data_IF_654453420705
#
_entry.id   IF_654453420705
#
_cell.length_a   1.000
_cell.length_b   1.000
_cell.length_c   1.000
_cell.angle_alpha   90.00
_cell.angle_beta   90.00
_cell.angle_gamma   90.00
#
_symmetry.space_group_name_H-M   'P 1'
#
loop_
_entity.id
_entity.type
_entity.pdbx_description
1 polymer ?
#
# COMPACT_ATOMS: atom_id res chain seq x y z
N UNK A 1 24.53 17.88 37.14
CA UNK A 1 25.06 18.00 35.62
C UNK A 1 24.79 16.96 34.65
N UNK A 2 23.81 15.83 35.19
CA UNK A 2 23.69 14.70 34.29
C UNK A 2 22.49 13.82 33.84
N UNK A 3 21.25 14.99 33.86
CA UNK A 3 19.71 14.59 33.26
C UNK A 3 19.42 14.89 32.60
N UNK A 4 19.42 16.04 31.53
CA UNK A 4 19.37 16.11 30.38
C UNK A 4 19.78 15.88 29.44
N UNK A 5 20.33 14.64 29.14
CA UNK A 5 21.10 14.38 27.53
C UNK A 5 20.18 13.16 27.17
N UNK A 6 19.36 12.64 27.72
CA UNK A 6 18.42 11.70 27.52
C UNK A 6 16.96 11.80 26.74
N UNK A 7 17.07 12.86 26.50
CA UNK A 7 15.88 13.32 26.02
C UNK A 7 16.14 13.64 23.88
N UNK A 8 17.39 14.02 24.11
CA UNK A 8 17.72 14.11 22.72
C UNK A 8 18.24 12.89 21.53
N UNK A 9 18.42 11.88 22.33
CA UNK A 9 18.57 10.37 21.52
C UNK A 9 17.50 10.30 21.12
N UNK A 10 16.35 10.33 21.32
CA UNK A 10 14.59 9.60 20.46
C UNK A 10 14.50 10.16 19.08
N UNK A 11 15.13 11.37 19.22
CA UNK A 11 14.70 12.31 17.76
C UNK A 11 15.72 12.49 16.98
N UNK A 12 16.42 12.02 16.99
CA UNK A 12 18.02 11.72 15.89
C UNK A 12 17.53 10.67 14.94
N UNK A 13 17.45 9.23 16.49
CA UNK A 13 16.92 8.04 15.98
C UNK A 13 16.32 8.18 15.32
N UNK A 14 14.76 8.70 15.54
CA UNK A 14 13.77 9.05 15.11
C UNK A 14 13.88 9.39 13.24
N UNK A 15 14.81 10.25 13.40
CA UNK A 15 14.85 10.91 11.95
C UNK A 15 15.95 10.75 11.09
N UNK A 16 16.88 9.58 11.59
CA UNK A 16 17.74 8.31 10.66
C UNK A 16 16.88 7.02 10.54
N UNK A 17 15.63 6.74 11.49
CA UNK A 17 14.68 5.49 11.07
C UNK A 17 14.31 5.31 9.89
N UNK A 18 13.54 6.47 9.78
CA UNK A 18 12.57 6.65 8.18
C UNK A 18 13.48 6.24 6.73
N UNK A 19 14.71 7.15 6.62
CA UNK A 19 14.93 6.99 5.42
C UNK A 19 15.71 5.73 5.36
N UNK A 20 15.87 4.92 6.49
CA UNK A 20 16.81 3.62 6.30
C UNK A 20 15.29 2.42 6.18
N UNK A 21 13.96 2.81 6.53
CA UNK A 21 12.86 2.03 6.35
C UNK A 21 12.73 2.16 4.83
N UNK A 22 12.55 3.84 4.11
CA UNK A 22 12.53 3.80 2.42
C UNK A 22 13.41 3.01 1.86
N UNK A 23 14.57 2.84 2.08
CA UNK A 23 15.60 1.95 1.43
C UNK A 23 15.41 0.38 1.71
N UNK A 24 15.03 0.32 2.85
CA UNK A 24 14.37 -1.18 2.75
C UNK A 24 13.08 -1.30 2.19
N UNK A 25 12.59 -0.86 1.48
CA UNK A 25 11.01 -0.96 0.91
C UNK A 25 11.43 -0.99 -0.38
N UNK A 26 12.39 -0.08 -1.03
CA UNK A 26 13.15 -0.17 -2.13
C UNK A 26 13.73 -1.12 -2.50
N UNK A 27 14.93 -1.66 -1.28
CA UNK A 27 15.37 -3.31 -1.59
C UNK A 27 14.68 -4.34 -1.47
N UNK A 28 14.14 -4.32 -1.08
CA UNK A 28 12.84 -4.95 -0.95
C UNK A 28 11.72 -5.57 -1.78
N UNK A 29 11.59 -3.90 -2.88
CA UNK A 29 10.57 -3.80 -4.33
C UNK A 29 11.44 -4.48 -4.74
N UNK A 30 13.06 -3.85 -5.42
CA UNK A 30 13.94 -4.69 -6.16
C UNK A 30 14.24 -6.16 -6.43
N UNK A 31 14.23 -6.90 -4.86
CA UNK A 31 14.42 -8.44 -4.54
C UNK A 31 12.93 -8.83 -5.19
N UNK A 32 12.15 -8.36 -4.97
CA UNK A 32 10.69 -8.80 -5.29
C UNK A 32 10.68 -8.72 -7.02
N UNK A 33 11.22 -7.99 -7.46
CA UNK A 33 11.24 -7.71 -9.09
C UNK A 33 12.27 -8.47 -9.50
N UNK A 34 13.32 -8.94 -9.05
CA UNK A 34 14.14 -10.09 -9.70
C UNK A 34 13.53 -11.32 -9.00
N UNK A 35 12.73 -11.82 -8.10
CA UNK A 35 12.01 -12.46 -7.96
C UNK A 35 11.06 -13.06 -8.53
N UNK A 36 10.07 -12.28 -9.22
CA UNK A 36 9.22 -12.23 -9.69
C UNK A 36 9.50 -12.78 -11.66
N UNK A 37 10.87 -11.66 -11.99
CA UNK A 37 11.16 -12.21 -13.17
C UNK A 37 12.27 -13.84 -13.00
N UNK A 38 12.68 -14.03 -12.23
CA UNK A 38 13.06 -15.05 -12.18
C UNK A 38 12.38 -16.67 -12.04
N UNK A 39 11.25 -16.57 -11.15
CA UNK A 39 10.25 -17.23 -11.07
C UNK A 39 8.80 -17.07 -12.09
N UNK A 40 9.61 -16.41 -12.91
CA UNK A 40 8.39 -16.13 -14.27
C UNK A 40 7.17 -15.87 -13.53
N UNK A 41 6.53 -15.53 -12.43
CA UNK A 41 5.56 -15.00 -11.82
C UNK A 41 4.64 -14.15 -12.46
N UNK A 42 3.32 -14.47 -12.81
CA UNK A 42 2.60 -13.83 -13.23
C UNK A 42 1.67 -12.52 -12.57
N UNK A 43 2.46 -12.10 -10.93
CA UNK A 43 2.44 -11.31 -10.57
C UNK A 43 2.89 -10.22 -10.94
N UNK A 44 2.43 -8.71 -10.26
CA UNK A 44 3.81 -7.96 -10.39
C UNK A 44 4.12 -7.32 -8.61
N UNK A 45 5.75 -7.39 -9.04
CA UNK A 45 6.79 -7.04 -8.39
C UNK A 45 6.05 -6.86 -7.12
N UNK A 46 5.07 -5.28 -6.93
CA UNK A 46 4.89 -4.64 -5.63
C UNK A 46 4.03 -5.61 -5.29
N UNK A 47 2.91 -6.55 -5.41
CA UNK A 47 2.12 -7.56 -4.68
C UNK A 47 2.92 -8.37 -3.89
N UNK A 48 4.22 -8.98 -4.41
CA UNK A 48 4.93 -9.81 -4.13
C UNK A 48 6.02 -9.17 -3.21
N UNK A 49 6.49 -8.07 -3.27
CA UNK A 49 6.76 -7.73 -2.24
C UNK A 49 6.00 -6.91 -0.69
N UNK A 50 4.91 -6.76 -1.00
CA UNK A 50 3.82 -6.32 -0.31
C UNK A 50 3.34 -8.14 0.78
N UNK A 51 3.46 -9.04 0.15
CA UNK A 51 3.56 -10.40 0.57
C UNK A 51 4.56 -10.92 1.20
N UNK A 52 5.92 -10.86 0.77
CA UNK A 52 7.13 -10.51 1.44
C UNK A 52 7.51 -9.98 2.76
N UNK A 53 7.25 -8.85 2.71
CA UNK A 53 7.14 -7.77 4.47
C UNK A 53 6.62 -8.18 4.80
N UNK A 54 4.95 -8.67 4.81
CA UNK A 54 3.83 -9.09 5.68
C UNK A 54 5.04 -10.25 6.41
N UNK A 55 4.87 -11.37 5.36
CA UNK A 55 5.67 -12.47 5.57
C UNK A 55 7.32 -12.47 6.94
N UNK A 56 7.85 -10.94 6.40
CA UNK A 56 8.64 -11.16 7.16
C UNK A 56 8.43 -10.59 8.87
N UNK A 57 7.43 -9.69 8.74
CA UNK A 57 6.41 -8.87 9.94
C UNK A 57 6.18 -10.45 10.91
N UNK A 58 5.45 -11.46 9.84
CA UNK A 58 4.85 -12.52 10.62
C UNK A 58 5.76 -13.78 11.12
N UNK A 59 7.33 -13.68 10.82
CA UNK A 59 8.18 -14.52 10.63
C UNK A 59 8.70 -13.57 12.32
N UNK A 60 8.43 -12.55 12.67
CA UNK A 60 9.13 -11.44 13.70
C UNK A 60 10.26 -11.17 13.66
N UNK A 61 10.62 -11.00 12.23
CA UNK A 61 12.44 -10.62 11.89
C UNK A 61 12.24 -9.16 11.67
N UNK A 62 10.91 -8.39 11.41
CA UNK A 62 10.69 -7.03 11.50
C UNK A 62 9.35 -6.38 12.64
N UNK A 63 9.78 -6.00 13.73
CA UNK A 63 8.77 -5.24 14.44
C UNK A 63 8.28 -4.42 13.78
N UNK A 64 6.36 -4.31 13.70
CA UNK A 64 5.59 -3.72 13.15
C UNK A 64 5.53 -1.98 13.47
N UNK A 65 5.85 -2.02 14.37
CA UNK A 65 6.12 -0.56 15.48
C UNK A 65 7.41 0.46 14.60
N UNK A 66 8.09 -0.36 14.10
CA UNK A 66 9.36 0.02 13.41
C UNK A 66 8.86 0.76 11.96
N UNK A 67 8.36 -0.93 10.98
CA UNK A 67 8.18 -0.24 10.10
C UNK A 67 7.05 0.95 9.89
N UNK A 68 6.11 0.87 10.75
CA UNK A 68 5.31 2.08 10.56
C UNK A 68 5.58 3.23 10.61
N UNK A 69 7.08 3.46 11.31
CA UNK A 69 6.93 5.11 10.68
C UNK A 69 7.65 5.67 9.16
N UNK A 70 8.09 5.00 8.96
CA UNK A 70 8.16 5.35 7.24
C UNK A 70 7.22 5.12 6.57
N UNK A 71 6.58 4.07 6.63
CA UNK A 71 5.32 4.20 6.25
C UNK A 71 4.26 5.08 5.85
N UNK A 72 4.24 5.49 7.30
CA UNK A 72 3.56 6.92 7.68
C UNK A 72 4.16 7.99 7.11
N UNK A 73 5.51 8.16 6.89
CA UNK A 73 6.36 9.33 5.98
C UNK A 73 5.94 9.24 4.99
N UNK A 74 6.25 8.25 4.08
CA UNK A 74 5.69 8.00 2.68
C UNK A 74 4.21 8.22 2.16
N UNK A 75 2.81 7.35 3.14
CA UNK A 75 2.06 8.07 2.84
C UNK A 75 1.74 10.03 3.12
N UNK A 76 2.12 10.60 4.37
CA UNK A 76 1.87 11.85 4.02
C UNK A 76 2.38 12.39 3.15
N UNK A 77 3.47 12.33 2.26
CA UNK A 77 4.35 12.43 1.21
C UNK A 77 3.92 12.11 -0.01
N UNK A 78 2.46 11.19 -0.23
CA UNK A 78 2.01 10.48 -0.90
C UNK A 78 1.47 11.60 -2.29
N UNK A 79 1.31 13.02 -1.91
CA UNK A 79 0.71 13.78 -3.17
C UNK A 79 2.37 14.14 -3.96
N UNK A 80 3.38 13.76 -3.43
CA UNK A 80 4.86 14.63 -4.07
C UNK A 80 5.25 12.87 -5.31
N UNK A 81 4.77 11.84 -4.74
CA UNK A 81 4.80 11.14 -5.36
C UNK A 81 4.16 10.57 -6.54
N UNK A 82 2.12 11.38 -6.40
CA UNK A 82 1.55 11.81 -7.51
C UNK A 82 1.83 12.57 -8.59
N UNK A 83 2.42 13.53 -8.36
CA UNK A 83 3.14 14.57 -8.66
C UNK A 83 2.97 14.37 -10.41
N UNK A 84 4.48 13.48 -10.78
CA UNK A 84 5.09 12.48 -11.69
C UNK A 84 4.21 12.34 -12.56
N UNK A 85 3.16 11.32 -11.97
CA UNK A 85 2.13 10.62 -12.60
C UNK A 85 1.44 11.22 -13.32
N UNK A 86 0.75 12.55 -12.10
CA UNK A 86 -0.29 13.05 -12.66
C UNK A 86 0.52 14.00 -13.81
N UNK A 87 1.62 14.18 -14.36
CA UNK A 87 2.05 15.23 -15.33
C UNK A 87 2.42 13.80 -16.38
N UNK A 88 2.85 13.03 -15.93
CA UNK A 88 2.75 12.28 -17.36
C UNK A 88 1.12 12.00 -18.02
N UNK A 89 0.43 11.94 -17.18
CA UNK A 89 -1.03 12.07 -18.03
C UNK A 89 -1.57 12.70 -18.75
N UNK A 90 -0.79 14.26 -18.16
CA UNK A 90 -1.12 15.29 -18.98
C UNK A 90 -0.32 15.81 -20.56
N UNK A 91 0.85 14.58 -20.46
CA UNK A 91 1.62 14.41 -22.16
C UNK A 91 0.47 14.11 -22.61
N UNK A 92 -1.18 13.18 -22.51
CA UNK A 92 -2.06 12.30 -22.83
C UNK A 92 -3.50 13.39 -23.11
N UNK A 93 -3.11 14.66 -23.05
CA UNK A 93 -4.23 15.64 -22.69
C UNK A 93 -5.29 15.74 -23.89
N UNK A 94 -4.87 15.64 -24.78
CA UNK A 94 -5.74 15.24 -26.02
C UNK A 94 -6.37 13.66 -26.06
N UNK A 95 -5.90 12.56 -25.76
CA UNK A 95 -6.50 11.64 -25.77
C UNK A 95 -7.62 11.70 -24.60
N UNK A 96 -7.41 11.93 -23.42
CA UNK A 96 -8.79 12.86 -22.23
C UNK A 96 -9.82 13.61 -23.08
N UNK A 97 -9.53 14.87 -23.76
CA UNK A 97 -10.37 15.75 -24.34
C UNK A 97 -11.59 14.77 -24.94
N UNK A 98 -10.66 13.90 -25.86
CA UNK A 98 -11.89 12.70 -26.30
C UNK A 98 -12.54 11.66 -26.29
N UNK A 99 -12.04 11.20 -25.11
CA UNK A 99 -12.39 9.62 -24.53
C UNK A 99 -12.27 10.00 -22.99
N UNK A 100 -12.42 10.97 -22.52
CA UNK A 100 -11.76 10.91 -21.01
C UNK A 100 -13.27 11.19 -20.61
N UNK A 101 -14.54 11.58 -20.87
CA UNK A 101 -15.40 11.36 -20.63
C UNK A 101 -15.98 9.83 -20.08
N UNK A 102 -15.36 9.07 -21.53
CA UNK A 102 -15.75 7.46 -21.65
C UNK A 102 -15.18 6.89 -20.12
N UNK A 103 -13.32 7.15 -20.04
CA UNK A 103 -12.91 6.35 -19.14
C UNK A 103 -13.47 6.86 -18.15
N UNK A 104 -13.59 8.14 -17.28
CA UNK A 104 -14.52 8.42 -16.37
C UNK A 104 -15.62 7.53 -16.10
N UNK A 105 -16.79 7.53 -16.94
CA UNK A 105 -17.98 6.87 -16.59
C UNK A 105 -17.77 5.32 -16.73
N UNK A 106 -16.50 4.48 -17.38
CA UNK A 106 -15.98 2.74 -17.16
C UNK A 106 -15.76 2.95 -15.62
N UNK A 107 -14.74 4.38 -15.08
CA UNK A 107 -14.07 4.04 -13.67
C UNK A 107 -15.31 4.25 -12.85
N UNK A 108 -16.19 4.72 -12.71
CA UNK A 108 -17.25 5.36 -12.08
C UNK A 108 -18.11 4.25 -12.13
N UNK A 109 -18.67 3.43 -12.85
CA UNK A 109 -19.33 2.31 -12.96
C UNK A 109 -19.02 1.13 -12.98
N UNK A 110 -17.54 0.96 -12.98
CA UNK A 110 -17.17 0.12 -12.50
C UNK A 110 -16.65 -0.55 -11.08
N UNK A 111 -15.96 0.67 -10.60
CA UNK A 111 -15.86 0.98 -8.77
C UNK A 111 -17.06 1.22 -8.40
N UNK A 112 -18.11 1.30 -8.94
CA UNK A 112 -19.69 1.36 -7.91
C UNK A 112 -20.13 -0.23 -8.19
N UNK A 113 -19.98 -0.88 -9.07
CA UNK A 113 -20.58 -2.28 -9.27
C UNK A 113 -19.56 -3.04 -8.58
N UNK A 114 -18.18 -3.25 -8.30
CA UNK A 114 -17.16 -4.10 -7.65
C UNK A 114 -17.67 -3.84 -5.94
N UNK A 115 -17.88 -1.95 -5.73
CA UNK A 115 -18.39 -1.90 -4.49
C UNK A 115 -19.58 -2.38 -3.96
N UNK A 116 -20.42 -2.30 -5.08
CA UNK A 116 -21.75 -2.65 -4.60
C UNK A 116 -22.02 -4.32 -4.54
N UNK A 117 -21.39 -5.35 -5.28
CA UNK A 117 -21.40 -6.41 -5.28
C UNK A 117 -20.37 -6.72 -4.21
N UNK A 118 -19.23 -5.95 -3.28
CA UNK A 118 -18.95 -6.74 -2.58
C UNK A 118 -19.43 -6.71 -1.19
N UNK A 119 -20.49 -5.54 -0.96
CA UNK A 119 -21.24 -5.41 -0.03
C UNK A 119 -22.27 -6.41 -0.08
N UNK A 120 -22.70 -6.57 -1.42
CA UNK A 120 -23.75 -7.56 -1.57
C UNK A 120 -23.75 -9.06 -0.69
N UNK A 121 -22.33 -9.55 -1.43
CA UNK A 121 -22.18 -10.66 -0.92
C UNK A 121 -21.80 -10.28 0.57
N UNK A 122 -20.86 -10.20 1.11
CA UNK A 122 -20.48 -9.77 2.60
C UNK A 122 -22.00 -9.56 3.13
N UNK A 123 -22.87 -8.86 2.94
CA UNK A 123 -24.29 -8.78 3.65
C UNK A 123 -24.96 -9.70 3.71
N UNK A 124 -25.39 -11.00 2.77
CA UNK A 124 -25.71 -12.18 2.27
C UNK A 124 -25.11 -13.34 3.36
N UNK A 125 -23.39 -13.07 2.99
CA UNK A 125 -22.42 -14.06 3.67
C UNK A 125 -22.88 -13.97 5.34
N UNK A 126 -23.46 -12.91 5.60
CA UNK A 126 -22.98 -12.06 7.19
C UNK A 126 -24.51 -12.65 7.69
N UNK A 127 -25.98 -12.20 6.94
CA UNK A 127 -27.07 -12.87 7.18
C UNK A 127 -26.91 -14.65 7.85
N UNK A 128 -26.53 -14.90 6.78
CA UNK A 128 -26.51 -16.33 6.22
C UNK A 128 -25.87 -17.22 7.45
N UNK A 129 -24.71 -16.59 8.33
CA UNK A 129 -23.93 -16.79 9.69
C UNK A 129 -25.10 -16.68 10.73
N UNK A 130 -25.16 -15.55 11.04
CA UNK A 130 -26.45 -15.48 11.94
C UNK A 130 -27.57 -15.89 11.57
N UNK A 131 -27.96 -16.23 10.73
CA UNK A 131 -29.38 -17.59 10.82
C UNK A 131 -28.96 -18.68 11.17
N UNK A 132 -27.50 -19.12 11.12
CA UNK A 132 -27.11 -20.63 11.53
C UNK A 132 -27.07 -20.58 12.86
N UNK A 133 -26.28 -19.48 13.34
CA UNK A 133 -25.91 -19.61 14.60
C UNK A 133 -27.11 -19.49 16.20
N UNK A 134 -28.29 -19.35 15.10
CA UNK A 134 -29.59 -19.23 15.80
C UNK A 134 -30.51 -20.71 16.30
N UNK A 135 -29.57 -21.42 15.67
CA UNK A 135 -30.53 -22.46 15.02
C UNK A 135 -29.57 -24.12 16.04
N UNK A 136 -28.41 -23.52 16.75
CA UNK A 136 -27.64 -23.96 17.38
C UNK A 136 -28.03 -23.10 18.52
#
# INVERSE_FOLDING_TARGET
MAVALSRVTPAVVQRLQVPVQVLLYAGLFVFAEYLVDWLHLPLPANLVGMVLLLTLILCRALPLSWVRAGARWLLAEMLLFFVPAVVAVVNYAQLLMVDGWRIFAVIALSTMMVLGATAWVVDKVYRFEISRQKHD
#
